data_IF_440170960618
#
_entry.id   IF_440170960618
#
_cell.length_a   1.000
_cell.length_b   1.000
_cell.length_c   1.000
_cell.angle_alpha   90.00
_cell.angle_beta   90.00
_cell.angle_gamma   90.00
#
_symmetry.space_group_name_H-M   'P 1'
#
loop_
_entity.id
_entity.type
_entity.pdbx_description
1 polymer ?
#
# COMPACT_ATOMS: atom_id res chain seq x y z
N UNK A 1 -47.13 17.83 30.23
CA UNK A 1 -47.04 17.41 28.50
C UNK A 1 -45.56 16.89 28.75
N UNK A 2 -44.73 15.78 28.24
CA UNK A 2 -43.84 14.95 28.51
C UNK A 2 -42.94 15.47 27.02
N UNK A 3 -42.14 16.50 27.30
CA UNK A 3 -41.26 16.48 26.02
C UNK A 3 -41.29 15.32 25.64
N UNK A 4 -41.49 15.33 24.50
CA UNK A 4 -41.22 13.75 23.49
C UNK A 4 -39.60 14.36 23.00
N UNK A 5 -38.67 13.28 23.60
CA UNK A 5 -37.09 13.12 23.12
C UNK A 5 -36.86 12.77 21.75
N UNK A 6 -36.29 13.65 20.66
CA UNK A 6 -35.84 13.40 19.54
C UNK A 6 -35.33 11.88 19.06
N UNK A 7 -35.61 10.91 18.34
CA UNK A 7 -35.50 10.02 18.42
C UNK A 7 -33.99 9.97 17.73
N UNK A 8 -33.01 9.15 18.45
CA UNK A 8 -31.65 9.34 18.18
C UNK A 8 -31.04 8.07 17.36
N UNK A 9 -30.43 7.47 16.00
CA UNK A 9 -30.08 6.46 15.90
C UNK A 9 -28.21 6.79 16.10
N UNK A 10 -27.87 5.42 16.81
CA UNK A 10 -26.24 5.54 17.12
C UNK A 10 -26.04 3.76 16.26
N UNK A 11 -24.98 4.73 14.89
CA UNK A 11 -23.89 4.04 14.05
C UNK A 11 -23.23 2.66 14.63
N UNK A 12 -22.81 2.95 16.04
CA UNK A 12 -21.62 1.97 16.24
C UNK A 12 -22.50 0.87 17.20
N UNK A 13 -23.99 0.91 17.93
CA UNK A 13 -24.89 0.11 18.17
C UNK A 13 -25.60 -0.18 17.20
N UNK A 14 -25.56 0.05 15.93
CA UNK A 14 -27.12 0.04 14.98
C UNK A 14 -28.37 -0.30 15.28
N UNK A 15 -28.78 0.82 16.11
CA UNK A 15 -29.74 1.07 17.23
C UNK A 15 -30.55 2.32 17.31
N UNK A 16 -31.88 2.43 17.04
CA UNK A 16 -32.31 4.14 16.95
C UNK A 16 -33.03 3.97 18.29
N UNK A 17 -32.43 4.77 19.40
CA UNK A 17 -33.02 5.04 20.55
C UNK A 17 -33.84 6.31 20.69
N UNK A 18 -34.90 5.92 21.75
CA UNK A 18 -36.30 7.36 21.57
C UNK A 18 -35.99 8.22 23.23
N UNK A 19 -35.26 7.44 24.32
CA UNK A 19 -34.53 8.55 25.07
C UNK A 19 -33.51 10.24 24.87
N UNK A 20 -33.29 9.43 23.77
CA UNK A 20 -31.92 10.84 23.25
C UNK A 20 -30.93 10.10 23.32
N UNK A 21 -29.77 10.74 23.49
CA UNK A 21 -28.33 10.58 23.56
C UNK A 21 -27.68 10.11 24.72
N UNK A 22 -28.24 9.69 26.00
CA UNK A 22 -28.25 9.34 26.90
C UNK A 22 -27.76 7.54 26.84
N UNK A 23 -28.09 6.83 25.79
CA UNK A 23 -27.51 5.56 25.82
C UNK A 23 -26.01 5.44 25.45
N UNK A 24 -25.39 6.72 24.92
CA UNK A 24 -23.53 6.65 24.54
C UNK A 24 -23.08 6.20 26.13
N UNK A 25 -23.59 6.52 27.00
CA UNK A 25 -22.74 6.51 28.54
C UNK A 25 -23.37 5.05 29.38
N UNK A 26 -24.30 4.27 28.46
CA UNK A 26 -24.49 2.62 28.55
C UNK A 26 -23.04 2.24 28.49
N UNK A 27 -23.46 0.80 29.32
CA UNK A 27 -22.41 -0.20 29.20
C UNK A 27 -22.47 -1.20 28.25
N UNK A 28 -23.06 -1.70 27.28
CA UNK A 28 -23.18 -1.89 26.36
C UNK A 28 -22.62 -1.51 25.23
N UNK A 29 -22.93 0.19 25.14
CA UNK A 29 -22.16 0.84 23.83
C UNK A 29 -20.87 1.08 24.57
N UNK A 30 -20.31 1.33 25.64
CA UNK A 30 -18.86 1.24 26.15
C UNK A 30 -18.20 -0.17 25.54
N UNK A 31 -18.51 -0.93 25.89
CA UNK A 31 -18.04 -2.45 25.69
C UNK A 31 -18.08 -2.32 24.03
N UNK A 32 -18.65 -2.30 22.93
CA UNK A 32 -18.99 -2.18 22.10
C UNK A 32 -18.11 -0.84 20.92
N UNK A 33 -17.73 0.32 21.86
CA UNK A 33 -16.69 1.40 21.79
C UNK A 33 -15.20 0.47 21.99
N UNK A 34 -15.53 0.04 23.07
CA UNK A 34 -13.96 -0.51 23.43
C UNK A 34 -13.30 -1.16 22.08
N UNK A 35 -14.15 -2.20 22.30
CA UNK A 35 -13.90 -3.48 21.27
C UNK A 35 -13.68 -2.85 19.90
N UNK A 36 -13.89 -1.81 19.50
CA UNK A 36 -13.96 -1.46 18.22
C UNK A 36 -12.79 -0.45 18.19
N UNK A 37 -12.46 0.26 19.00
CA UNK A 37 -11.22 0.80 19.65
C UNK A 37 -9.81 0.38 19.19
N UNK A 38 -10.35 -0.68 19.92
CA UNK A 38 -8.80 -2.04 20.63
C UNK A 38 -8.91 -2.58 19.09
N UNK A 39 -9.54 -2.94 18.16
CA UNK A 39 -9.21 -3.54 17.21
C UNK A 39 -8.44 -2.55 15.82
N UNK A 40 -9.28 -1.42 15.83
CA UNK A 40 -8.66 -0.12 15.53
C UNK A 40 -7.35 0.28 15.79
N UNK A 41 -6.81 -0.15 17.24
CA UNK A 41 -5.45 0.21 17.90
C UNK A 41 -4.57 -0.35 17.24
N UNK A 42 -4.43 -1.44 16.77
CA UNK A 42 -3.91 -2.88 16.37
C UNK A 42 -3.65 -2.32 15.09
N UNK A 43 -4.72 -2.07 14.61
CA UNK A 43 -4.06 -1.45 12.81
C UNK A 43 -3.14 -0.27 13.04
N UNK A 44 -3.62 0.82 14.06
CA UNK A 44 -2.55 2.17 14.16
C UNK A 44 -1.10 1.85 14.66
N UNK A 45 -1.05 0.60 15.67
CA UNK A 45 0.03 0.16 15.81
C UNK A 45 0.79 -0.52 14.84
N UNK A 46 0.67 -1.27 13.64
CA UNK A 46 0.80 -1.71 12.49
C UNK A 46 1.66 -0.48 11.80
N UNK A 47 0.50 0.18 11.19
CA UNK A 47 0.92 1.42 10.62
C UNK A 47 2.15 2.14 11.46
N UNK A 48 2.69 2.47 12.56
CA UNK A 48 3.26 3.41 13.14
C UNK A 48 4.40 2.86 13.38
N UNK A 49 4.41 1.24 13.01
CA UNK A 49 6.12 -0.03 12.82
C UNK A 49 6.78 0.72 11.85
N UNK A 50 6.15 1.09 10.81
CA UNK A 50 6.80 1.26 9.58
C UNK A 50 7.28 3.02 9.80
N UNK A 51 7.09 4.14 10.90
CA UNK A 51 7.42 5.29 10.92
C UNK A 51 8.91 5.00 10.99
N UNK A 52 9.71 4.00 11.85
CA UNK A 52 11.36 3.74 12.17
C UNK A 52 11.92 3.88 10.56
N UNK A 53 11.32 3.31 9.95
CA UNK A 53 11.78 2.33 8.29
C UNK A 53 11.15 1.92 7.43
N UNK A 54 10.30 3.16 7.12
CA UNK A 54 9.48 3.29 5.59
C UNK A 54 9.74 2.17 4.45
N UNK A 55 8.99 1.54 3.72
CA UNK A 55 9.17 0.51 2.97
C UNK A 55 8.13 0.81 1.33
N UNK A 56 9.07 1.07 -0.02
CA UNK A 56 9.33 1.26 -0.73
C UNK A 56 9.21 -0.32 -1.65
N UNK A 57 8.11 -0.29 -2.21
CA UNK A 57 7.86 -1.69 -2.94
C UNK A 57 7.24 -1.90 -4.50
N UNK A 58 8.06 -2.30 -5.10
CA UNK A 58 7.25 -2.42 -6.32
C UNK A 58 5.52 -2.61 -6.46
N UNK A 59 4.94 -1.64 -6.91
CA UNK A 59 3.46 -2.01 -7.47
C UNK A 59 2.96 -3.49 -7.79
N UNK A 60 1.95 -3.86 -6.66
CA UNK A 60 1.00 -5.53 -6.79
C UNK A 60 -0.39 -4.85 -6.19
N UNK A 61 -0.93 -4.76 -7.20
CA UNK A 61 -2.61 -4.41 -6.77
C UNK A 61 -2.99 -5.26 -5.89
N UNK A 62 -2.55 -6.71 -5.87
CA UNK A 62 -3.25 -7.78 -4.86
C UNK A 62 -2.92 -7.68 -3.36
N UNK A 63 -1.61 -7.06 -3.70
CA UNK A 63 -1.03 -6.20 -1.65
C UNK A 63 -1.13 -4.63 -1.27
N UNK A 64 -0.88 -4.21 -2.71
CA UNK A 64 -1.42 -2.38 -2.32
C UNK A 64 -2.56 -2.05 -2.50
N UNK A 65 -3.67 -2.19 -3.57
CA UNK A 65 -4.74 -1.88 -3.62
C UNK A 65 -5.64 -2.06 -1.92
N UNK A 66 -5.11 -2.20 -1.13
CA UNK A 66 -5.77 -2.27 0.17
C UNK A 66 -6.56 -0.81 0.87
N UNK A 67 -7.62 -1.53 0.97
CA UNK A 67 -8.38 0.03 2.19
C UNK A 67 -8.06 0.16 3.98
N UNK A 68 -8.35 0.16 4.31
CA UNK A 68 -8.88 0.30 5.97
C UNK A 68 -9.91 1.38 6.16
N UNK A 69 -10.91 1.04 6.61
CA UNK A 69 -12.18 1.21 7.69
C UNK A 69 -11.55 2.61 8.86
N UNK A 70 -11.74 3.92 8.15
CA UNK A 70 -11.34 4.91 9.54
C UNK A 70 -12.58 5.05 10.42
N UNK A 71 -12.89 4.40 11.61
CA UNK A 71 -14.17 4.55 12.62
C UNK A 71 -14.33 6.33 12.93
N UNK A 72 -13.30 7.46 13.07
CA UNK A 72 -13.28 8.56 13.38
C UNK A 72 -13.78 9.15 12.18
N UNK A 73 -13.31 8.80 10.88
CA UNK A 73 -13.70 10.02 9.93
C UNK A 73 -15.20 9.16 8.82
N UNK A 74 -15.46 8.04 9.36
CA UNK A 74 -16.82 7.25 8.74
C UNK A 74 -16.49 6.92 7.38
N UNK A 75 -15.29 6.73 6.77
CA UNK A 75 -15.12 6.79 5.59
C UNK A 75 -14.04 5.53 5.31
N UNK A 76 -13.83 4.96 4.32
CA UNK A 76 -12.83 4.22 3.72
C UNK A 76 -11.79 4.94 3.05
N UNK A 77 -10.17 4.75 3.61
CA UNK A 77 -9.14 5.25 3.21
C UNK A 77 -7.84 4.38 2.75
N UNK A 78 -7.04 4.57 1.70
CA UNK A 78 -6.15 3.81 1.23
C UNK A 78 -5.27 3.89 1.96
N UNK A 79 -5.22 2.12 2.16
CA UNK A 79 -3.94 1.86 3.10
C UNK A 79 -2.66 2.16 2.57
N UNK A 80 -2.05 2.02 1.66
CA UNK A 80 -0.90 2.02 1.07
C UNK A 80 -0.85 3.22 0.22
N UNK A 81 0.23 4.40 -0.37
CA UNK A 81 0.77 5.13 -1.40
C UNK A 81 0.71 4.33 -2.22
N UNK A 82 0.13 4.68 -4.02
CA UNK A 82 0.96 4.14 -4.86
C UNK A 82 1.15 5.18 -6.19
N UNK A 83 2.10 5.13 -7.24
CA UNK A 83 1.89 5.91 -8.66
C UNK A 83 1.98 4.76 -9.62
N UNK A 84 1.32 3.28 -9.20
CA UNK A 84 1.53 2.11 -10.10
C UNK A 84 2.25 1.53 -10.82
N UNK A 85 3.30 2.21 -10.38
CA UNK A 85 4.83 1.40 -10.14
C UNK A 85 5.99 0.90 -9.14
N UNK A 86 5.94 1.58 -8.42
CA UNK A 86 5.53 1.45 -7.01
C UNK A 86 4.53 1.76 -5.53
N UNK A 87 4.78 1.00 -4.36
CA UNK A 87 3.89 1.48 -3.25
C UNK A 87 4.66 2.22 -2.06
N UNK A 88 4.35 2.77 -1.31
CA UNK A 88 4.96 3.29 -0.31
C UNK A 88 3.71 2.58 0.83
N UNK A 89 4.56 1.45 2.09
CA UNK A 89 3.48 0.60 2.80
C UNK A 89 2.96 1.42 3.96
N UNK A 90 1.80 1.45 3.93
CA UNK A 90 0.86 2.09 4.80
C UNK A 90 1.37 3.93 4.80
N UNK A 91 1.85 4.25 3.65
CA UNK A 91 2.13 5.46 3.07
C UNK A 91 0.47 6.24 3.80
N UNK A 92 -0.58 5.62 2.78
CA UNK A 92 -1.85 6.48 2.71
C UNK A 92 -2.64 6.09 4.35
N UNK A 93 -2.59 5.57 4.98
CA UNK A 93 -2.96 5.22 6.55
C UNK A 93 -2.73 6.68 7.34
N UNK A 94 -0.71 6.79 7.31
CA UNK A 94 0.14 7.93 7.63
C UNK A 94 -0.73 9.42 7.72
N UNK A 95 -0.67 9.72 6.24
CA UNK A 95 -1.17 10.85 5.38
C UNK A 95 -2.77 11.14 6.36
N UNK A 96 -3.43 10.15 6.26
CA UNK A 96 -4.57 10.38 6.74
C UNK A 96 -4.98 10.95 8.01
N UNK A 97 -3.97 9.60 9.26
CA UNK A 97 -3.72 10.31 10.19
C UNK A 97 -3.37 11.70 10.92
N UNK A 98 -2.26 11.88 9.79
CA UNK A 98 -1.89 13.45 10.00
C UNK A 98 -2.57 14.38 9.91
N UNK A 99 -3.54 14.35 8.60
CA UNK A 99 -4.89 15.15 8.18
C UNK A 99 -5.09 16.04 9.38
N UNK A 100 -5.54 17.32 8.66
CA UNK A 100 -5.84 18.13 9.85
C UNK A 100 -7.91 18.00 9.99
N UNK A 101 -8.53 17.16 8.73
CA UNK A 101 -9.32 16.34 8.69
C UNK A 101 -9.61 15.38 9.94
N UNK A 102 -9.18 14.50 9.82
CA UNK A 102 -8.85 13.62 11.12
C UNK A 102 -8.64 13.91 12.26
N UNK A 103 -7.70 14.94 12.68
CA UNK A 103 -7.78 15.31 14.03
C UNK A 103 -9.20 15.95 14.54
N UNK A 104 -9.90 16.61 13.59
CA UNK A 104 -11.03 17.19 13.90
C UNK A 104 -12.05 16.24 14.01
N UNK A 105 -12.37 15.34 12.94
CA UNK A 105 -12.85 14.41 13.04
C UNK A 105 -12.39 13.23 14.24
N UNK A 106 -11.83 12.79 14.44
CA UNK A 106 -11.38 12.13 15.85
C UNK A 106 -11.55 13.07 16.97
N UNK A 107 -11.56 14.24 17.33
CA UNK A 107 -12.02 14.81 18.61
C UNK A 107 -13.58 14.67 18.66
N UNK A 108 -14.13 15.05 17.55
CA UNK A 108 -16.02 14.95 17.47
C UNK A 108 -16.58 13.37 17.89
N UNK A 109 -15.85 12.64 16.93
CA UNK A 109 -16.18 10.75 17.47
C UNK A 109 -15.86 10.86 18.88
N UNK A 110 -15.05 11.31 19.87
CA UNK A 110 -14.34 11.25 21.04
C UNK A 110 -15.55 11.53 21.53
N UNK A 111 -16.21 12.60 21.86
CA UNK A 111 -16.89 13.76 21.93
C UNK A 111 -18.45 12.92 22.08
N UNK A 112 -18.98 13.08 20.93
CA UNK A 112 -19.90 12.15 20.90
C UNK A 112 -20.40 10.78 21.23
N UNK A 113 -19.25 9.82 21.08
CA UNK A 113 -19.53 8.76 21.85
C UNK A 113 -18.55 8.63 23.48
N UNK A 114 -18.17 9.30 24.03
CA UNK A 114 -18.05 9.42 25.10
C UNK A 114 -16.56 8.66 25.44
N UNK A 115 -15.75 8.30 24.37
CA UNK A 115 -15.00 8.19 24.61
C UNK A 115 -13.72 8.44 25.44
N UNK A 116 -12.95 6.64 25.97
CA UNK A 116 -11.79 7.44 26.97
C UNK A 116 -11.18 8.40 26.28
N UNK A 117 -10.86 9.66 27.23
CA UNK A 117 -9.62 10.48 26.70
C UNK A 117 -7.99 10.01 26.89
N UNK A 118 -7.64 9.44 27.18
CA UNK A 118 -6.62 9.01 27.90
C UNK A 118 -5.90 8.04 26.67
N UNK A 119 -6.94 7.65 25.57
CA UNK A 119 -6.65 6.66 24.84
C UNK A 119 -6.28 7.64 23.29
N UNK A 120 -6.95 9.23 23.52
CA UNK A 120 -7.35 9.83 21.72
C UNK A 120 -5.61 10.35 21.53
N UNK A 121 -5.07 10.15 21.92
CA UNK A 121 -3.77 10.24 21.82
C UNK A 121 -2.90 9.41 20.80
N UNK A 122 -3.58 8.14 20.90
CA UNK A 122 -3.00 7.47 19.86
C UNK A 122 -3.52 6.99 18.98
N UNK A 123 -4.81 7.74 18.69
CA UNK A 123 -5.55 7.84 17.33
C UNK A 123 -5.58 8.99 16.81
N UNK A 124 -3.91 10.00 16.53
CA UNK A 124 -3.35 10.63 15.89
C UNK A 124 -2.09 10.53 15.79
N UNK A 125 -1.62 11.20 14.38
CA UNK A 125 -0.15 11.38 14.54
C UNK A 125 0.04 12.85 14.46
N UNK A 126 1.95 12.56 15.23
CA UNK A 126 2.32 14.12 15.39
C UNK A 126 2.70 14.04 14.27
N UNK A 127 3.01 15.57 14.02
CA UNK A 127 4.03 16.81 12.99
C UNK A 127 5.05 15.89 12.41
N UNK A 128 5.82 15.66 14.30
CA UNK A 128 7.04 15.37 14.00
C UNK A 128 7.50 13.69 13.45
N UNK A 129 6.56 12.98 13.76
CA UNK A 129 6.42 11.74 13.39
C UNK A 129 6.52 11.62 12.16
N UNK A 130 5.61 12.21 11.45
CA UNK A 130 5.10 12.43 9.65
C UNK A 130 6.43 12.88 9.04
N UNK A 131 6.88 13.82 9.63
CA UNK A 131 8.25 14.49 9.16
C UNK A 131 9.28 13.32 9.06
N UNK A 132 9.82 12.56 10.26
CA UNK A 132 10.34 11.46 10.27
C UNK A 132 10.09 10.21 9.33
N UNK A 133 8.77 9.75 9.11
CA UNK A 133 8.49 9.04 8.29
C UNK A 133 8.68 9.52 6.61
N UNK A 134 8.65 10.75 6.46
CA UNK A 134 8.48 11.26 5.12
C UNK A 134 9.92 11.54 4.89
N UNK A 135 11.31 11.83 5.37
CA UNK A 135 12.50 11.54 5.70
C UNK A 135 12.93 10.32 5.18
N UNK A 136 12.26 8.93 6.11
CA UNK A 136 12.44 7.56 5.92
C UNK A 136 11.65 7.19 4.68
N UNK A 137 10.69 7.48 3.61
CA UNK A 137 10.42 7.50 2.22
C UNK A 137 11.47 7.86 1.76
N UNK A 138 12.06 8.94 1.39
CA UNK A 138 12.75 9.78 0.98
C UNK A 138 14.22 8.55 0.64
N UNK A 139 14.63 8.04 1.53
CA UNK A 139 15.73 7.42 1.76
C UNK A 139 15.97 6.05 1.09
N UNK A 140 14.03 5.39 1.73
CA UNK A 140 13.96 4.09 0.93
C UNK A 140 13.09 4.28 -0.59
N UNK A 141 13.16 5.21 -1.07
CA UNK A 141 12.96 5.69 -2.45
C UNK A 141 14.55 5.37 -3.47
N UNK A 142 15.09 6.26 -2.63
CA UNK A 142 16.73 6.75 -2.83
C UNK A 142 17.31 5.02 -3.57
N UNK A 143 17.22 4.11 -2.24
CA UNK A 143 17.64 2.92 -1.90
C UNK A 143 16.78 1.84 -2.60
N UNK A 144 15.68 2.46 -3.27
CA UNK A 144 15.10 1.51 -4.03
C UNK A 144 15.69 1.49 -5.63
N UNK A 145 15.85 2.92 -6.06
CA UNK A 145 16.39 3.02 -7.23
C UNK A 145 17.61 2.85 -7.16
N UNK A 146 18.36 2.59 -6.28
CA UNK A 146 19.81 1.62 -6.48
C UNK A 146 19.57 0.72 -6.89
N UNK A 147 18.54 -0.29 -6.20
CA UNK A 147 19.00 -1.73 -6.85
C UNK A 147 18.16 -1.66 -7.83
N UNK A 148 17.54 -0.94 -8.12
CA UNK A 148 16.47 -1.37 -9.81
C UNK A 148 17.85 -0.88 -10.81
N UNK A 149 18.84 -0.10 -10.39
CA UNK A 149 19.77 0.37 -11.26
C UNK A 149 20.83 -0.78 -11.40
N UNK A 150 20.92 -1.69 -10.39
CA UNK A 150 21.89 -2.36 -10.12
C UNK A 150 21.55 -3.59 -11.48
N UNK A 151 20.33 -3.91 -10.81
CA UNK A 151 19.23 -5.26 -11.49
C UNK A 151 19.28 -4.57 -13.41
N UNK A 152 18.91 -3.74 -13.67
CA UNK A 152 19.38 -3.60 -15.41
C UNK A 152 20.80 -3.73 -15.58
N UNK A 153 21.55 -2.58 -14.94
CA UNK A 153 23.24 -3.14 -15.25
C UNK A 153 23.63 -4.69 -15.15
N UNK A 154 23.20 -5.74 -14.13
CA UNK A 154 23.33 -7.27 -14.11
C UNK A 154 22.33 -7.43 -15.52
N UNK A 155 21.33 -7.02 -16.17
CA UNK A 155 20.62 -8.06 -16.45
C UNK A 155 21.55 -7.42 -18.03
N UNK A 156 21.45 -6.20 -18.71
CA UNK A 156 22.14 -5.94 -19.55
C UNK A 156 23.69 -6.78 -19.65
N UNK A 157 24.44 -6.58 -18.77
CA UNK A 157 25.35 -7.98 -18.92
C UNK A 157 25.65 -9.46 -19.15
N UNK A 158 24.26 -9.95 -18.85
CA UNK A 158 24.09 -11.04 -19.23
C UNK A 158 23.85 -11.03 -20.68
N UNK A 159 23.06 -10.08 -21.09
CA UNK A 159 22.53 -9.97 -22.69
C UNK A 159 24.06 -9.91 -23.45
N UNK A 160 24.93 -9.16 -22.58
CA UNK A 160 26.25 -8.89 -23.66
C UNK A 160 26.78 -10.08 -23.79
N UNK A 161 27.01 -11.06 -22.58
CA UNK A 161 27.54 -12.10 -22.59
C UNK A 161 27.01 -13.34 -23.47
N UNK A 162 25.77 -13.34 -23.42
CA UNK A 162 25.24 -14.50 -24.00
C UNK A 162 25.19 -14.15 -26.24
N UNK A 163 25.21 -12.67 -25.87
CA UNK A 163 25.81 -12.51 -26.94
C UNK A 163 26.92 -12.48 -28.55
N UNK A 164 27.97 -12.37 -27.28
CA UNK A 164 28.94 -13.00 -27.47
C UNK A 164 29.32 -13.80 -27.57
N UNK A 165 28.94 -14.87 -26.70
CA UNK A 165 28.64 -16.19 -27.21
C UNK A 165 28.14 -16.81 -28.18
N UNK A 166 27.26 -16.06 -28.77
CA UNK A 166 26.47 -16.15 -29.72
C UNK A 166 27.18 -16.64 -31.11
N UNK A 167 27.76 -15.24 -31.17
CA UNK A 167 29.00 -14.48 -32.17
C UNK A 167 29.52 -15.55 -32.32
N UNK A 168 30.40 -16.20 -31.01
CA UNK A 168 31.63 -16.87 -31.03
C UNK A 168 31.18 -17.99 -31.42
N UNK A 169 29.95 -19.27 -31.38
CA UNK A 169 29.62 -20.35 -31.93
C UNK A 169 29.05 -20.00 -33.36
N UNK A 170 28.27 -18.86 -34.04
CA UNK A 170 28.22 -18.89 -35.11
C UNK A 170 29.47 -18.68 -36.06
N UNK A 171 30.33 -17.38 -35.78
CA UNK A 171 32.05 -17.70 -35.89
C UNK A 171 32.45 -19.19 -36.56
N UNK A 172 32.60 -20.28 -34.88
CA UNK A 172 32.91 -21.29 -35.42
C UNK A 172 32.38 -22.07 -36.27
N UNK A 173 30.85 -21.84 -36.52
CA UNK A 173 30.72 -22.87 -37.34
C UNK A 173 30.66 -22.53 -38.73
N UNK A 174 31.12 -21.10 -38.76
CA UNK A 174 31.25 -20.81 -40.50
C UNK A 174 32.97 -20.96 -41.06
N UNK A 175 33.69 -21.09 -39.69
CA UNK A 175 35.71 -21.26 -39.66
C UNK A 175 35.60 -22.75 -40.17
N UNK A 176 34.69 -23.59 -39.49
CA UNK A 176 34.78 -25.36 -39.54
C UNK A 176 33.99 -25.62 -40.61
N UNK A 177 33.41 -25.07 -41.66
CA UNK A 177 32.78 -25.37 -43.15
C UNK A 177 31.74 -25.71 -43.14
N UNK A 178 30.65 -25.33 -43.04
CA UNK A 178 29.70 -25.58 -44.16
C UNK A 178 29.98 -26.52 -45.12
N UNK A 179 29.57 -28.29 -45.32
CA UNK A 179 29.73 -28.40 -46.67
C UNK A 179 29.34 -27.84 -47.70
N UNK A 180 29.98 -26.78 -48.57
CA UNK A 180 29.53 -26.63 -49.47
C UNK A 180 28.65 -27.64 -50.28
N UNK A 181 27.32 -27.24 -50.07
CA UNK A 181 26.36 -28.00 -51.11
C UNK A 181 26.12 -27.81 -52.36
N UNK A 182 26.94 -28.37 -53.27
CA UNK A 182 27.03 -28.11 -54.18
C UNK A 182 25.65 -28.37 -54.96
N UNK A 183 24.61 -27.10 -55.12
CA UNK A 183 23.69 -27.18 -56.41
C UNK A 183 24.26 -27.23 -57.01
N UNK A 184 24.51 -28.46 -58.08
CA UNK A 184 24.49 -28.75 -59.24
C UNK A 184 23.06 -28.69 -60.11
N UNK A 185 23.15 -27.60 -60.58
CA UNK A 185 22.20 -27.58 -61.60
C UNK A 185 21.62 -28.69 -62.60
N UNK A 186 21.13 -29.32 -61.95
CA UNK A 186 20.70 -30.77 -63.29
C UNK A 186 20.17 -30.04 -64.17
N UNK A 187 20.72 -29.94 -65.51
CA UNK A 187 20.67 -29.72 -66.59
C UNK A 187 19.58 -31.47 -67.19
N UNK A 188 18.63 -31.08 -67.67
CA UNK A 188 17.90 -31.89 -68.34
C UNK A 188 18.02 -32.21 -69.44
N UNK A 189 18.02 -33.44 -70.16
CA UNK A 189 18.93 -33.54 -71.66
C UNK A 189 17.54 -33.62 -72.08
N UNK A 190 17.19 -32.63 -73.11
CA UNK A 190 16.20 -32.77 -74.62
C UNK A 190 16.23 -33.75 -75.57
N UNK A 191 15.76 -34.65 -75.37
CA UNK A 191 15.14 -35.89 -76.36
C UNK A 191 15.04 -35.00 -77.82
N UNK A 192 15.49 -35.69 -79.21
CA UNK A 192 15.12 -35.26 -79.97
C UNK A 192 13.66 -35.75 -80.53
#
# INVERSE_FOLDING_TARGET
MGKQKAAFHCELCRRTFFSGRGHVYGLKHQETLRNILDNFLEKVRDARKVLKEARVERYDFTEHDQNFWCYCCKTEVKKHVTNGNIAVVYGGFLEHFESSEHKKKTSAFWWENKANIKLKDQFSLSPEDYEKFKAAVTKALESYEEKEDEYIKEGAERIREVEQQRRELVQAALEVGLPRMNLKSRAEPRHR
#
